data_IF_406179137096
#
_entry.id   IF_406179137096
#
_cell.length_a   1.000
_cell.length_b   1.000
_cell.length_c   1.000
_cell.angle_alpha   90.00
_cell.angle_beta   90.00
_cell.angle_gamma   90.00
#
_symmetry.space_group_name_H-M   'P 1'
#
loop_
_entity.id
_entity.type
_entity.pdbx_description
1 polymer ?
#
# COMPACT_ATOMS: atom_id res chain seq x y z
N UNK A 1 3.65 -33.97 16.38
CA UNK A 1 3.60 -33.03 15.15
C UNK A 1 3.10 -31.75 15.65
N UNK A 2 3.85 -30.81 16.53
CA UNK A 2 3.11 -29.44 16.86
C UNK A 2 3.08 -28.53 15.92
N UNK A 3 1.61 -28.43 15.46
CA UNK A 3 0.97 -27.00 14.40
C UNK A 3 1.99 -25.62 15.10
N UNK A 4 2.89 -25.38 13.64
CA UNK A 4 3.55 -23.71 13.85
C UNK A 4 2.61 -22.42 13.50
N UNK A 5 2.20 -21.99 14.91
CA UNK A 5 0.83 -21.08 15.11
C UNK A 5 1.85 -19.88 14.21
N UNK A 6 1.99 -19.83 13.44
CA UNK A 6 2.23 -18.66 12.64
C UNK A 6 1.48 -17.28 12.72
N UNK A 7 1.09 -16.83 14.13
CA UNK A 7 1.12 -15.25 14.00
C UNK A 7 2.49 -14.59 13.79
N UNK A 8 2.20 -13.72 12.46
CA UNK A 8 3.11 -12.79 12.39
C UNK A 8 3.38 -11.91 13.37
N UNK A 9 4.74 -12.11 14.30
CA UNK A 9 5.10 -10.86 15.16
C UNK A 9 5.14 -9.52 14.61
N UNK A 10 3.66 -9.13 15.21
CA UNK A 10 4.04 -6.93 14.93
C UNK A 10 5.83 -7.22 15.63
N UNK A 11 6.50 -6.24 14.79
CA UNK A 11 7.45 -5.70 14.54
C UNK A 11 7.21 -4.80 16.50
N UNK A 12 8.22 -5.32 17.29
CA UNK A 12 8.45 -4.70 18.32
C UNK A 12 8.60 -2.78 17.79
N UNK A 13 7.35 -1.86 17.94
CA UNK A 13 8.16 -0.24 17.40
C UNK A 13 9.41 -0.04 17.67
N UNK A 14 10.35 0.23 16.87
CA UNK A 14 11.06 0.72 17.25
C UNK A 14 11.42 2.57 18.29
N UNK A 15 12.45 2.06 19.05
CA UNK A 15 12.48 2.73 19.88
C UNK A 15 12.50 4.24 19.66
N UNK A 16 12.22 5.37 20.19
CA UNK A 16 12.30 7.02 19.94
C UNK A 16 13.91 6.83 19.66
N UNK A 17 14.75 6.61 20.38
CA UNK A 17 15.98 6.62 20.14
C UNK A 17 16.48 6.33 18.92
N UNK A 18 16.65 4.97 18.85
CA UNK A 18 16.46 4.30 17.53
C UNK A 18 16.30 5.20 16.26
N UNK A 19 14.69 5.43 16.30
CA UNK A 19 14.51 6.34 15.13
C UNK A 19 14.85 7.61 14.77
N UNK A 20 14.81 8.27 15.71
CA UNK A 20 15.86 9.46 16.14
C UNK A 20 17.22 9.43 15.25
N UNK A 21 18.14 8.47 15.60
CA UNK A 21 19.25 8.32 14.54
C UNK A 21 19.14 7.83 13.51
N UNK A 22 18.59 6.84 13.34
CA UNK A 22 18.24 6.72 11.73
C UNK A 22 18.05 7.66 10.56
N UNK A 23 16.98 8.62 10.93
CA UNK A 23 16.65 9.58 10.64
C UNK A 23 18.10 10.60 10.87
N UNK A 24 18.71 10.90 11.45
CA UNK A 24 19.60 11.81 11.59
C UNK A 24 21.29 11.24 10.63
N UNK A 25 20.88 9.88 10.38
CA UNK A 25 21.67 9.04 9.44
C UNK A 25 21.43 9.34 8.01
N UNK A 26 20.01 9.50 7.29
CA UNK A 26 19.61 9.58 6.35
C UNK A 26 20.30 10.62 6.04
N UNK A 27 20.86 10.63 4.25
CA UNK A 27 21.23 11.86 3.37
C UNK A 27 20.29 12.61 3.20
N UNK A 28 20.90 14.03 3.23
CA UNK A 28 19.83 14.67 3.29
C UNK A 28 20.39 15.67 2.25
N UNK A 29 21.25 15.23 1.37
CA UNK A 29 21.33 16.24 0.11
C UNK A 29 20.90 16.60 -0.94
N UNK A 30 21.66 17.70 -1.75
CA UNK A 30 20.47 17.90 -2.85
C UNK A 30 21.20 17.20 -4.15
N UNK A 31 20.58 15.84 -4.20
CA UNK A 31 20.37 14.87 -5.21
C UNK A 31 19.35 14.81 -6.04
N UNK A 32 19.49 14.36 -7.45
CA UNK A 32 18.79 14.64 -8.21
C UNK A 32 17.65 13.33 -7.62
N UNK A 33 16.54 13.33 -7.84
CA UNK A 33 15.23 12.43 -7.14
C UNK A 33 14.33 12.02 -8.94
N UNK A 34 14.80 12.11 -9.63
CA UNK A 34 14.19 12.36 -11.10
C UNK A 34 14.55 10.45 -11.24
N UNK A 35 13.37 9.94 -11.00
CA UNK A 35 13.73 8.21 -11.26
C UNK A 35 12.30 7.66 -12.07
N UNK A 36 12.31 6.28 -13.05
CA UNK A 36 11.43 5.81 -13.92
C UNK A 36 10.03 5.02 -12.76
N UNK A 37 9.34 4.95 -13.21
CA UNK A 37 7.91 4.18 -12.33
C UNK A 37 8.65 3.25 -12.08
N UNK A 38 9.68 2.00 -13.03
CA UNK A 38 9.93 0.70 -12.64
C UNK A 38 10.91 1.00 -11.62
N UNK A 39 11.99 2.16 -11.47
CA UNK A 39 12.95 2.20 -10.45
C UNK A 39 12.01 2.61 -8.53
N UNK A 40 11.20 3.57 -8.92
CA UNK A 40 10.08 3.99 -8.17
C UNK A 40 9.50 2.90 -7.51
N UNK A 41 9.08 1.59 -7.37
CA UNK A 41 8.71 0.73 -7.03
C UNK A 41 9.96 -0.63 -6.51
N UNK A 42 11.05 -0.28 -6.85
CA UNK A 42 12.65 -0.78 -5.87
C UNK A 42 12.40 -0.24 -4.41
N UNK A 43 11.58 1.25 -3.93
CA UNK A 43 11.81 1.93 -3.07
C UNK A 43 10.51 1.25 -1.65
N UNK A 44 9.59 0.37 -2.97
CA UNK A 44 8.60 -0.42 -1.95
C UNK A 44 8.42 -1.40 -1.71
N UNK A 45 8.75 -2.66 -0.51
CA UNK A 45 9.05 -3.81 0.01
C UNK A 45 8.20 -4.45 0.26
N UNK A 46 8.00 -5.79 -0.38
CA UNK A 46 6.99 -6.57 0.35
C UNK A 46 6.38 -6.69 1.62
N UNK A 47 4.77 -6.40 2.12
CA UNK A 47 5.21 -6.22 3.41
C UNK A 47 4.77 -4.87 3.68
N UNK A 48 5.02 -3.32 2.95
CA UNK A 48 5.05 -2.55 3.52
C UNK A 48 3.89 -1.81 3.93
N UNK A 49 3.93 -0.80 4.91
CA UNK A 49 2.43 -0.17 4.68
C UNK A 49 3.09 1.04 3.81
N UNK A 50 1.80 1.36 2.89
CA UNK A 50 1.86 2.78 1.67
C UNK A 50 0.62 3.66 2.13
N UNK A 51 1.18 5.10 1.97
CA UNK A 51 -0.17 5.60 2.16
C UNK A 51 -0.37 6.06 0.70
N UNK A 52 -1.13 6.17 0.13
CA UNK A 52 -1.86 7.11 -1.00
C UNK A 52 -2.65 8.13 -1.38
N UNK A 53 -1.72 8.96 -1.87
CA UNK A 53 -2.49 10.01 -2.15
C UNK A 53 -3.84 9.99 -3.44
N UNK A 54 -4.16 11.41 -3.50
CA UNK A 54 -5.27 11.54 -4.42
C UNK A 54 -6.39 11.61 -3.33
N UNK A 55 -7.62 11.99 -4.11
CA UNK A 55 -9.69 11.24 -3.60
C UNK A 55 -10.31 10.68 -4.66
N UNK A 56 -11.03 9.71 -4.58
CA UNK A 56 -11.38 9.13 -5.60
C UNK A 56 -10.86 9.21 -6.81
N UNK A 57 -11.48 9.33 -7.59
CA UNK A 57 -10.82 9.59 -9.20
C UNK A 57 -9.48 10.89 -9.63
N UNK A 58 -9.46 11.48 -8.65
CA UNK A 58 -8.73 12.80 -8.73
C UNK A 58 -7.48 12.33 -8.24
N UNK A 59 -6.23 13.20 -9.13
CA UNK A 59 -5.07 12.58 -8.94
C UNK A 59 -4.62 11.54 -8.50
N UNK A 60 -4.71 10.41 -8.34
CA UNK A 60 -4.91 9.03 -8.08
C UNK A 60 -3.87 8.52 -8.73
N UNK A 61 -2.43 8.52 -7.83
CA UNK A 61 -1.17 7.68 -8.82
C UNK A 61 -0.88 6.61 -9.61
N UNK A 62 -2.04 5.89 -10.86
CA UNK A 62 -2.49 5.19 -11.34
C UNK A 62 -0.99 4.43 -11.70
N UNK A 63 -0.10 5.06 -12.53
CA UNK A 63 1.08 4.73 -12.90
C UNK A 63 2.25 3.83 -12.23
N UNK A 64 1.69 4.17 -10.88
CA UNK A 64 2.54 3.59 -9.36
C UNK A 64 1.70 2.22 -9.11
N UNK A 65 0.60 2.43 -8.99
CA UNK A 65 -0.81 1.58 -8.98
C UNK A 65 -0.19 0.46 -10.14
N UNK A 66 -0.19 0.50 -11.34
CA UNK A 66 0.05 -0.41 -12.25
C UNK A 66 1.44 -0.45 -12.25
N UNK A 67 2.54 0.03 -11.73
CA UNK A 67 4.03 -0.07 -12.31
C UNK A 67 4.18 -1.31 -10.70
N UNK A 68 3.36 -0.86 -9.88
CA UNK A 68 3.70 -1.68 -8.31
C UNK A 68 3.45 -3.13 -8.81
N UNK A 69 2.23 -3.06 -9.52
CA UNK A 69 1.59 -4.62 -9.66
C UNK A 69 2.82 -5.42 -11.27
N UNK A 70 2.63 -5.01 -12.19
CA UNK A 70 4.02 -5.28 -12.91
C UNK A 70 5.22 -5.27 -12.39
N UNK A 71 5.69 -4.77 -11.09
CA UNK A 71 7.02 -5.12 -10.60
C UNK A 71 6.41 -6.72 -9.20
N UNK A 72 5.52 -6.81 -9.35
CA UNK A 72 5.15 -8.24 -8.47
C UNK A 72 5.37 -7.85 -7.21
N UNK A 73 4.96 -6.86 -6.60
CA UNK A 73 5.20 -6.52 -5.17
C UNK A 73 3.76 -7.15 -5.05
N UNK A 74 3.84 -7.10 -3.70
CA UNK A 74 3.28 -8.31 -2.99
C UNK A 74 2.88 -7.74 -0.79
N UNK A 75 1.89 -8.03 -0.63
CA UNK A 75 1.42 -7.73 0.66
C UNK A 75 1.63 -6.84 1.52
N UNK A 76 1.25 -5.74 0.51
CA UNK A 76 1.29 -4.16 1.60
C UNK A 76 0.21 -4.27 1.53
N UNK A 77 0.19 -3.28 2.90
CA UNK A 77 -0.96 -2.20 3.46
C UNK A 77 -0.96 -1.04 3.05
N UNK A 78 -2.28 -0.79 2.25
CA UNK A 78 -2.61 0.77 1.51
C UNK A 78 -3.79 1.49 2.44
N UNK A 79 -3.29 2.44 3.05
CA UNK A 79 -4.18 3.68 3.43
C UNK A 79 -4.34 4.39 3.03
N UNK A 80 -5.21 4.98 2.54
CA UNK A 80 -6.22 6.01 1.83
C UNK A 80 -7.51 6.26 2.73
N UNK A 81 -7.87 7.78 2.05
CA UNK A 81 -9.39 8.09 3.31
C UNK A 81 -10.56 7.78 2.27
N UNK A 82 -10.33 7.68 0.95
CA UNK A 82 -11.43 7.71 -0.45
C UNK A 82 -10.70 6.88 -1.28
N UNK A 83 -11.48 5.72 -1.34
CA UNK A 83 -10.51 4.59 -2.09
C UNK A 83 -11.45 3.92 -3.58
N UNK A 84 -11.44 4.34 -4.76
CA UNK A 84 -12.03 3.51 -5.97
C UNK A 84 -11.81 2.65 -6.64
N UNK A 85 -11.87 2.82 -8.17
CA UNK A 85 -11.15 2.12 -8.82
C UNK A 85 -9.38 1.62 -8.62
N UNK A 86 -9.14 1.86 -7.93
CA UNK A 86 -7.74 2.34 -7.56
C UNK A 86 -7.28 0.77 -6.26
N UNK A 87 -8.03 1.06 -5.34
CA UNK A 87 -8.51 -0.12 -4.41
C UNK A 87 -8.76 -1.76 -4.83
N UNK A 88 -10.06 -1.72 -6.51
CA UNK A 88 -10.25 -2.77 -6.69
C UNK A 88 -9.00 -3.33 -7.76
N UNK A 89 -8.04 -2.36 -8.35
CA UNK A 89 -6.88 -2.51 -9.25
C UNK A 89 -5.91 -3.32 -8.10
N UNK A 90 -5.91 -2.37 -6.66
CA UNK A 90 -4.60 -3.23 -5.48
C UNK A 90 -5.15 -4.50 -5.24
N UNK A 91 -6.36 -4.55 -4.75
CA UNK A 91 -6.98 -6.10 -4.30
C UNK A 91 -6.89 -6.62 -5.82
N UNK A 92 -7.36 -6.84 -6.83
CA UNK A 92 -7.49 -7.54 -7.89
C UNK A 92 -5.79 -8.45 -8.51
N UNK A 93 -5.21 -6.95 -8.39
CA UNK A 93 -3.67 -7.39 -8.83
C UNK A 93 -2.93 -8.38 -7.42
N UNK A 94 -3.52 -8.77 -6.75
CA UNK A 94 -2.59 -9.00 -5.31
C UNK A 94 -1.74 -8.25 -4.84
N UNK A 95 -1.13 -7.16 -4.83
CA UNK A 95 -0.58 -6.32 -4.60
C UNK A 95 -0.84 -6.29 -3.53
N UNK A 96 -2.35 -6.00 -2.84
CA UNK A 96 -2.13 -5.23 -1.33
C UNK A 96 -3.43 -6.40 -0.85
N UNK A 97 -2.65 -6.73 0.36
CA UNK A 97 -3.61 -7.79 1.60
C UNK A 97 -4.79 -7.06 2.45
N UNK A 98 -4.28 -5.74 2.37
CA UNK A 98 -4.67 -4.91 3.76
C UNK A 98 -5.21 -3.33 3.32
N UNK A 99 -6.35 -2.96 3.01
CA UNK A 99 -6.56 -1.47 2.80
C UNK A 99 -7.71 -0.85 4.15
N UNK A 100 -6.69 -0.19 4.63
CA UNK A 100 -7.00 0.92 5.50
C UNK A 100 -7.62 2.12 4.80
N UNK A 101 -9.33 2.29 4.67
CA UNK A 101 -9.92 3.53 4.38
C UNK A 101 -11.15 3.73 5.12
N UNK A 102 -11.82 4.92 5.02
CA UNK A 102 -12.72 5.56 5.74
C UNK A 102 -14.20 5.43 4.52
N UNK A 103 -13.73 4.92 3.29
CA UNK A 103 -14.68 4.82 2.10
C UNK A 103 -14.44 3.79 1.15
N UNK A 104 -15.08 3.05 0.43
CA UNK A 104 -14.50 2.34 -0.77
C UNK A 104 -15.82 2.10 -1.69
N UNK A 105 -15.71 2.92 -3.04
CA UNK A 105 -16.76 2.51 -3.71
C UNK A 105 -16.53 3.49 -4.83
N UNK A 106 -16.78 3.06 -6.29
CA UNK A 106 -16.44 4.00 -7.34
C UNK A 106 -17.51 5.36 -7.55
N UNK A 107 -18.43 5.47 -6.61
CA UNK A 107 -19.01 6.77 -6.99
C UNK A 107 -20.24 6.20 -6.38
N UNK A 108 -20.63 7.60 -5.45
CA UNK A 108 -22.28 7.64 -4.83
C UNK A 108 -23.50 6.40 -5.37
N UNK A 109 -23.38 7.12 -6.53
CA UNK A 109 -24.47 6.65 -7.57
C UNK A 109 -24.53 4.65 -7.80
N UNK A 110 -23.07 4.31 -8.06
CA UNK A 110 -22.79 3.23 -8.23
C UNK A 110 -22.51 2.10 -7.63
N UNK A 111 -22.69 2.70 -6.14
CA UNK A 111 -22.72 1.00 -4.88
C UNK A 111 -21.44 1.06 -4.38
N UNK A 112 -21.28 0.18 -3.83
CA UNK A 112 -20.21 -0.64 -3.21
C UNK A 112 -19.18 -1.75 -3.93
N UNK A 113 -17.59 -1.69 -4.24
CA UNK A 113 -17.21 -2.66 -5.21
C UNK A 113 -17.41 -3.76 -5.01
N UNK A 114 -17.84 -4.23 -5.93
CA UNK A 114 -17.40 -6.11 -6.25
C UNK A 114 -16.42 -7.15 -5.46
N UNK A 115 -15.39 -6.10 -5.94
CA UNK A 115 -13.91 -6.71 -6.39
C UNK A 115 -13.87 -6.51 -4.60
N UNK A 116 -13.93 -5.29 -3.91
CA UNK A 116 -14.02 -4.75 -2.14
C UNK A 116 -14.68 -6.09 -1.42
N UNK A 117 -15.70 -5.79 -1.91
CA UNK A 117 -17.00 -6.76 -1.43
C UNK A 117 -16.45 -8.42 -1.03
N UNK A 118 -16.31 -9.15 -2.52
CA UNK A 118 -15.72 -9.72 -2.53
C UNK A 118 -14.53 -10.48 -1.53
N UNK A 119 -13.37 -9.68 -1.45
CA UNK A 119 -12.53 -10.01 -0.71
C UNK A 119 -12.49 -9.61 0.70
N UNK A 120 -13.50 -8.82 0.97
CA UNK A 120 -14.14 -8.87 2.46
C UNK A 120 -14.69 -9.58 2.76
N UNK A 121 -16.05 -10.07 2.61
CA UNK A 121 -16.67 -11.57 2.51
C UNK A 121 -16.43 -12.53 2.58
N UNK A 122 -15.21 -12.49 1.97
CA UNK A 122 -14.50 -14.40 1.82
C UNK A 122 -13.56 -14.31 2.80
N UNK A 123 -13.17 -13.11 3.37
CA UNK A 123 -12.06 -13.21 3.92
C UNK A 123 -10.10 -13.80 3.31
#
# INVERSE_FOLDING_TARGET
>A
MAKNNGKSRAATPQSYLELREDLLRRDRSLRDKVVSLEEATSFVRDGDSVGIGGSTMSRTPMGMVWALARAGRKRLTCARSIVSSDGDLLFASGVCDHIVTSWFSQGILWGVSKVMRHHVETG
#
